data_IF_436688698292
#
_entry.id   IF_436688698292
#
_cell.length_a   1.000
_cell.length_b   1.000
_cell.length_c   1.000
_cell.angle_alpha   90.00
_cell.angle_beta   90.00
_cell.angle_gamma   90.00
#
_symmetry.space_group_name_H-M   'P 1'
#
loop_
_entity.id
_entity.type
_entity.pdbx_description
1 polymer ?
#
# COMPACT_ATOMS: atom_id res chain seq x y z
N UNK A 1 -25.39 30.89 -33.16
CA UNK A 1 -25.87 29.22 -33.33
C UNK A 1 -25.05 28.68 -31.87
N UNK A 2 -25.45 28.34 -31.29
CA UNK A 2 -24.98 27.42 -30.05
C UNK A 2 -23.93 26.80 -29.79
N UNK A 3 -22.10 26.96 -29.07
CA UNK A 3 -21.48 26.58 -28.48
C UNK A 3 -22.16 25.49 -27.67
N UNK A 4 -21.55 24.34 -28.35
CA UNK A 4 -21.93 22.83 -27.33
C UNK A 4 -20.79 22.68 -26.54
N UNK A 5 -21.39 23.30 -25.19
CA UNK A 5 -21.05 23.04 -23.98
C UNK A 5 -20.98 21.40 -23.89
N UNK A 6 -19.22 21.01 -23.68
CA UNK A 6 -18.86 19.26 -23.84
C UNK A 6 -19.03 19.52 -22.29
N UNK A 7 -20.27 19.27 -21.89
CA UNK A 7 -19.99 18.66 -20.33
C UNK A 7 -19.41 17.85 -20.13
N UNK A 8 -17.97 17.96 -19.09
CA UNK A 8 -17.33 16.86 -18.82
C UNK A 8 -18.59 15.74 -17.94
N UNK A 9 -18.06 14.47 -18.57
CA UNK A 9 -18.42 13.52 -18.13
C UNK A 9 -18.14 13.30 -16.61
N UNK A 10 -19.04 13.56 -15.10
CA UNK A 10 -18.30 13.31 -13.90
C UNK A 10 -16.98 11.79 -14.06
N UNK A 11 -15.78 12.43 -13.46
CA UNK A 11 -14.83 11.70 -12.95
C UNK A 11 -14.97 10.65 -12.08
N UNK A 12 -15.40 9.30 -12.43
CA UNK A 12 -16.09 8.62 -11.33
C UNK A 12 -14.63 8.11 -10.14
N UNK A 13 -14.65 9.08 -9.16
CA UNK A 13 -13.53 7.77 -8.63
C UNK A 13 -14.17 6.69 -8.32
N UNK A 14 -13.09 5.89 -8.62
CA UNK A 14 -13.19 4.35 -8.18
C UNK A 14 -13.09 3.71 -6.56
N UNK A 15 -14.03 3.04 -6.18
CA UNK A 15 -14.13 2.85 -4.76
C UNK A 15 -12.78 2.24 -4.41
N UNK A 16 -12.62 1.95 -2.77
CA UNK A 16 -11.66 1.29 -2.36
C UNK A 16 -10.86 0.15 -2.76
N UNK A 17 -12.31 -0.99 -2.82
CA UNK A 17 -12.13 -1.92 -3.56
C UNK A 17 -11.44 -2.25 -4.65
N UNK A 18 -11.58 -1.05 -5.54
CA UNK A 18 -10.94 -1.60 -6.82
C UNK A 18 -9.85 -0.79 -6.68
N UNK A 19 -9.05 -0.46 -6.02
CA UNK A 19 -7.99 0.24 -5.98
C UNK A 19 -7.45 -0.91 -5.46
N UNK A 20 -7.88 -1.17 -4.42
CA UNK A 20 -6.61 -2.77 -3.46
C UNK A 20 -6.73 -4.03 -4.54
N UNK A 21 -7.59 -4.30 -5.25
CA UNK A 21 -7.51 -5.14 -6.20
C UNK A 21 -6.32 -4.49 -6.89
N UNK A 22 -6.27 -3.38 -7.36
CA UNK A 22 -5.14 -3.22 -8.22
C UNK A 22 -3.53 -3.23 -6.99
N UNK A 23 -3.54 -3.06 -5.96
CA UNK A 23 -2.83 -3.28 -4.91
C UNK A 23 -2.85 -4.94 -4.66
N UNK A 24 -3.61 -6.06 -4.72
CA UNK A 24 -2.86 -7.23 -4.72
C UNK A 24 -2.55 -7.83 -5.94
N UNK A 25 -3.11 -7.34 -7.01
CA UNK A 25 -2.40 -7.70 -8.41
C UNK A 25 -0.93 -7.47 -7.92
N UNK A 26 -0.01 -6.27 -7.58
CA UNK A 26 1.19 -6.10 -7.43
C UNK A 26 1.84 -7.29 -6.53
N UNK A 27 1.11 -7.23 -5.39
CA UNK A 27 1.34 -8.35 -4.17
C UNK A 27 1.43 -9.98 -4.72
N UNK A 28 0.24 -10.33 -5.73
CA UNK A 28 0.58 -11.33 -6.23
C UNK A 28 1.76 -11.67 -6.90
N UNK A 29 2.13 -10.73 -7.64
CA UNK A 29 3.76 -10.46 -8.66
C UNK A 29 5.16 -10.98 -7.73
N UNK A 30 4.67 -10.01 -6.47
CA UNK A 30 5.66 -9.93 -5.09
C UNK A 30 5.72 -11.75 -4.94
N UNK A 31 4.89 -12.57 -4.54
CA UNK A 31 4.59 -13.36 -4.57
C UNK A 31 5.66 -14.40 -5.72
N UNK A 32 5.27 -14.43 -6.90
CA UNK A 32 5.90 -15.14 -8.18
C UNK A 32 6.84 -14.95 -8.07
N UNK A 33 7.28 -13.24 -7.68
CA UNK A 33 9.08 -13.27 -7.62
C UNK A 33 9.44 -14.29 -6.24
N UNK A 34 8.98 -14.72 -5.22
CA UNK A 34 9.83 -15.24 -3.71
C UNK A 34 9.79 -14.48 -2.85
N UNK A 35 8.98 -12.99 -2.89
CA UNK A 35 8.57 -12.03 -1.81
C UNK A 35 7.66 -12.31 -1.03
N UNK A 36 7.62 -11.55 -0.11
CA UNK A 36 6.74 -11.90 0.47
C UNK A 36 5.18 -10.78 -0.05
N UNK A 37 3.97 -11.34 0.19
CA UNK A 37 3.03 -11.02 -1.21
C UNK A 37 2.46 -9.48 -0.19
N UNK A 38 3.24 -8.65 -1.02
CA UNK A 38 2.63 -7.07 -0.39
C UNK A 38 2.34 -6.33 -1.34
N UNK A 39 1.54 -5.84 -1.70
CA UNK A 39 1.54 -4.48 -2.70
C UNK A 39 0.88 -3.48 -2.19
N UNK A 40 1.12 -2.47 -3.33
CA UNK A 40 1.04 -0.89 -2.76
C UNK A 40 0.37 0.11 -3.98
N UNK A 41 -0.37 0.71 -4.31
CA UNK A 41 -0.10 1.86 -5.44
C UNK A 41 -0.55 3.01 -4.52
N UNK A 42 -0.09 4.21 -5.21
CA UNK A 42 -0.69 5.50 -4.62
C UNK A 42 -1.63 6.37 -5.85
N UNK A 43 -2.81 7.04 -4.93
CA UNK A 43 -3.95 7.09 -6.06
C UNK A 43 -3.49 8.74 -5.40
N UNK A 44 -3.50 10.07 -6.78
CA UNK A 44 -4.59 10.90 -7.03
C UNK A 44 -5.42 11.27 -8.26
N UNK A 45 -6.51 12.21 -7.67
CA UNK A 45 -7.32 12.85 -8.25
C UNK A 45 -7.97 11.71 -9.36
N UNK A 46 -7.89 10.56 -9.20
CA UNK A 46 -8.52 9.00 -9.64
C UNK A 46 -7.34 8.72 -10.41
N UNK A 47 -5.95 9.00 -10.47
CA UNK A 47 -4.94 8.55 -10.99
C UNK A 47 -4.08 7.82 -9.99
N UNK A 48 -3.66 6.53 -10.49
CA UNK A 48 -2.43 5.75 -10.10
C UNK A 48 -1.22 6.73 -10.53
N UNK A 49 -0.49 6.73 -9.23
CA UNK A 49 0.64 7.81 -9.60
C UNK A 49 2.05 7.10 -9.29
N UNK A 50 1.60 6.09 -8.49
CA UNK A 50 2.69 5.23 -7.71
C UNK A 50 2.55 4.01 -7.76
N UNK A 51 3.60 2.96 -7.55
CA UNK A 51 3.19 1.15 -7.34
C UNK A 51 4.36 0.83 -7.03
N UNK A 52 4.78 0.05 -6.30
CA UNK A 52 4.97 -0.88 -5.51
C UNK A 52 4.80 -2.29 -4.95
N UNK A 53 5.46 -3.16 -4.85
CA UNK A 53 5.80 -4.49 -4.38
C UNK A 53 6.65 -5.14 -3.53
N UNK A 54 6.64 -5.51 -2.36
CA UNK A 54 7.82 -5.88 -1.63
C UNK A 54 8.69 -6.53 -2.62
N UNK A 55 10.44 -6.06 -2.20
CA UNK A 55 11.52 -7.03 -2.97
C UNK A 55 12.44 -6.81 -2.33
N UNK A 56 12.37 -7.11 -1.34
CA UNK A 56 13.95 -6.35 -0.23
C UNK A 56 14.93 -7.51 -0.26
N UNK A 57 14.76 -9.05 -0.45
CA UNK A 57 15.41 -10.24 -1.50
C UNK A 57 15.78 -9.21 -2.82
N UNK A 58 15.18 -9.21 -3.25
CA UNK A 58 15.62 -9.23 -5.20
C UNK A 58 16.49 -8.07 -4.80
N UNK A 59 16.19 -7.00 -4.33
CA UNK A 59 16.80 -5.80 -4.52
C UNK A 59 18.02 -5.73 -3.07
N UNK A 60 18.31 -6.55 -2.69
CA UNK A 60 18.89 -6.60 -1.01
C UNK A 60 18.74 -5.02 -0.72
N UNK A 61 17.71 -4.31 -0.30
CA UNK A 61 17.34 -3.17 0.18
C UNK A 61 16.39 -3.34 1.18
N UNK A 62 16.72 -3.30 2.26
CA UNK A 62 15.89 -3.99 3.74
C UNK A 62 14.78 -2.40 3.75
N UNK A 63 15.20 -1.90 2.90
CA UNK A 63 13.54 -0.70 2.94
C UNK A 63 12.83 -0.74 1.65
N UNK A 64 13.18 -1.90 0.68
CA UNK A 64 12.15 -2.22 -0.27
C UNK A 64 10.97 -2.33 0.02
N UNK A 65 10.32 -2.29 1.11
CA UNK A 65 8.71 -2.68 1.13
C UNK A 65 7.98 -1.88 0.06
N UNK A 66 6.65 -2.41 -0.33
CA UNK A 66 5.69 -1.89 -1.01
C UNK A 66 5.34 -0.37 -0.75
N UNK A 67 5.54 -0.28 0.10
CA UNK A 67 4.77 0.92 0.50
C UNK A 67 5.89 2.39 -0.24
N UNK A 68 6.77 1.95 0.49
CA UNK A 68 8.37 2.47 0.59
C UNK A 68 8.39 2.97 -1.32
N UNK A 69 8.17 1.67 -2.06
CA UNK A 69 8.26 1.63 -3.45
C UNK A 69 7.33 2.38 -4.33
N UNK A 70 6.31 2.90 -3.72
CA UNK A 70 5.01 3.32 -3.90
C UNK A 70 5.03 4.90 -4.16
N UNK A 71 5.43 5.51 -3.07
CA UNK A 71 6.12 6.42 -2.09
C UNK A 71 7.12 6.98 -3.12
N UNK A 72 7.92 6.52 -3.22
CA UNK A 72 9.42 6.34 -3.78
C UNK A 72 8.90 7.20 -5.57
N UNK A 73 8.27 6.28 -6.02
CA UNK A 73 7.46 6.19 -7.28
C UNK A 73 6.76 7.39 -8.10
N UNK A 74 6.03 7.71 -6.38
CA UNK A 74 4.78 9.02 -7.00
C UNK A 74 5.86 10.21 -7.00
N UNK A 75 6.71 10.25 -5.92
CA UNK A 75 7.58 11.38 -5.34
C UNK A 75 8.48 11.70 -6.57
N UNK A 76 9.15 11.03 -7.09
CA UNK A 76 9.71 11.06 -8.65
C UNK A 76 8.60 11.53 -9.22
N UNK A 77 7.70 10.83 -9.83
CA UNK A 77 7.01 11.20 -11.14
C UNK A 77 6.23 12.83 -10.96
N UNK A 78 6.12 13.12 -9.57
CA UNK A 78 5.20 14.97 -9.34
C UNK A 78 6.63 15.73 -9.03
N UNK A 79 7.79 14.82 -8.71
CA UNK A 79 9.16 15.54 -8.33
C UNK A 79 9.00 16.33 -7.20
N UNK A 80 8.24 16.02 -6.29
CA UNK A 80 7.99 16.25 -4.75
C UNK A 80 7.66 15.32 -4.19
N UNK A 81 8.92 15.37 -2.65
CA UNK A 81 8.97 14.32 -1.56
C UNK A 81 6.79 14.47 -1.19
N UNK A 82 6.37 15.75 -1.19
CA UNK A 82 5.01 15.92 -0.34
C UNK A 82 4.06 15.74 -1.18
N UNK A 83 3.23 14.39 -0.71
CA UNK A 83 2.32 13.44 -1.44
C UNK A 83 0.72 14.20 -1.34
N UNK A 84 0.58 15.48 -0.62
CA UNK A 84 -0.38 15.24 -0.39
C UNK A 84 -1.65 15.46 -1.26
N UNK A 85 -3.22 15.35 -0.80
CA UNK A 85 -4.36 14.84 -1.44
C UNK A 85 -4.47 13.47 -2.27
N UNK A 86 -2.95 12.92 -1.61
CA UNK A 86 -2.79 11.28 -2.29
C UNK A 86 -3.21 10.36 -1.01
N UNK A 87 -3.99 9.01 -1.72
CA UNK A 87 -4.47 8.36 -0.81
C UNK A 87 -3.66 7.02 -1.33
N UNK A 88 -2.93 6.25 0.01
CA UNK A 88 -2.17 4.41 -0.45
C UNK A 88 -3.08 3.56 -0.05
N UNK A 89 -3.09 3.18 -1.04
CA UNK A 89 -3.58 1.76 -0.67
C UNK A 89 -2.44 0.53 -0.81
N UNK A 90 -2.77 -0.70 0.28
CA UNK A 90 -1.44 -1.72 0.16
C UNK A 90 -1.85 -2.61 1.42
N UNK A 91 -1.67 -3.83 0.82
CA UNK A 91 -2.46 -5.29 1.40
C UNK A 91 -1.89 -5.51 2.72
N UNK A 92 -1.45 -5.41 3.06
CA UNK A 92 -0.76 -5.32 4.85
C UNK A 92 -0.65 -3.95 5.48
N UNK A 93 -1.26 -4.05 6.54
CA UNK A 93 -0.93 -2.90 7.80
C UNK A 93 0.29 -2.99 7.54
N UNK A 94 1.12 -1.61 7.59
CA UNK A 94 2.24 -0.70 7.54
C UNK A 94 2.89 -1.33 8.64
N UNK A 95 4.30 -1.36 8.69
CA UNK A 95 5.01 -1.83 10.02
C UNK A 95 5.62 -0.13 9.95
N UNK A 96 6.11 -0.11 11.36
CA UNK A 96 6.30 1.56 11.91
C UNK A 96 7.87 2.42 10.69
N UNK A 97 8.63 1.56 9.98
CA UNK A 97 9.34 2.39 8.85
C UNK A 97 8.00 3.07 7.63
N UNK A 98 7.21 1.73 7.54
CA UNK A 98 6.66 2.32 5.99
C UNK A 98 5.54 3.61 6.82
N UNK A 99 4.86 3.65 8.53
CA UNK A 99 4.22 4.56 9.12
C UNK A 99 4.11 5.91 8.76
N UNK A 100 6.22 5.77 9.22
CA UNK A 100 7.11 7.01 9.37
C UNK A 100 7.32 7.50 7.92
N UNK A 101 7.47 7.04 7.10
CA UNK A 101 7.93 7.50 5.88
C UNK A 101 6.30 7.72 4.68
N UNK A 102 4.92 7.45 5.48
CA UNK A 102 4.03 7.67 4.92
C UNK A 102 3.23 9.41 5.79
N UNK A 103 3.63 9.42 7.14
CA UNK A 103 3.57 10.85 7.93
C UNK A 103 4.53 11.56 7.21
N UNK A 104 6.10 11.22 7.02
CA UNK A 104 6.55 12.50 6.15
C UNK A 104 6.39 13.27 4.62
N UNK A 105 5.76 12.21 3.98
CA UNK A 105 5.02 11.87 3.16
C UNK A 105 3.42 12.95 2.78
N UNK A 106 3.03 12.94 4.20
CA UNK A 106 2.07 14.08 3.85
C UNK A 106 1.26 13.45 3.23
N UNK A 107 0.79 12.26 3.03
CA UNK A 107 -0.84 11.37 2.82
C UNK A 107 -1.59 11.79 3.38
N UNK A 108 -2.86 12.14 2.69
CA UNK A 108 -4.10 12.53 3.28
C UNK A 108 -4.88 11.51 3.70
N UNK A 109 -4.92 10.31 3.34
CA UNK A 109 -5.47 8.82 3.72
C UNK A 109 -4.19 7.63 3.21
N UNK A 110 -4.45 6.47 4.26
CA UNK A 110 -3.90 4.97 3.96
C UNK A 110 -5.19 4.56 4.08
N UNK A 111 -5.38 3.66 3.24
CA UNK A 111 -5.98 2.12 3.33
C UNK A 111 -5.64 1.11 3.50
N UNK A 112 -5.27 0.51 4.51
CA UNK A 112 -4.99 -0.83 4.05
C UNK A 112 -5.93 -2.39 4.35
N UNK A 113 -5.59 -3.66 3.36
CA UNK A 113 -6.29 -4.56 3.96
C UNK A 113 -6.41 -5.46 5.13
N UNK A 114 -5.16 -6.56 5.34
CA UNK A 114 -5.25 -7.59 6.55
C UNK A 114 -3.65 -6.27 7.48
N UNK A 115 -5.03 -6.77 8.62
CA UNK A 115 -3.78 -6.59 10.09
C UNK A 115 -2.48 -6.92 10.53
N UNK A 116 -1.01 -6.60 10.75
CA UNK A 116 -0.31 -7.04 11.27
C UNK A 116 -0.34 -7.57 12.60
N UNK A 117 -0.78 -8.07 13.37
CA UNK A 117 -0.45 -8.42 14.44
C UNK A 117 0.97 -8.84 15.08
N UNK A 118 2.16 -8.86 14.15
CA UNK A 118 3.35 -9.08 14.50
C UNK A 118 4.09 -7.59 14.67
N UNK A 119 3.94 -6.95 13.51
CA UNK A 119 4.51 -5.59 13.44
C UNK A 119 4.19 -4.34 12.97
N UNK A 120 2.47 -4.30 12.69
CA UNK A 120 1.83 -3.28 12.21
C UNK A 120 1.83 -2.01 13.27
N UNK A 121 1.86 -1.25 12.81
CA UNK A 121 2.78 0.26 13.16
C UNK A 121 1.15 1.01 13.07
N UNK A 122 0.00 0.56 12.56
CA UNK A 122 -1.18 1.38 12.51
C UNK A 122 -2.59 1.60 13.14
N UNK A 123 -1.63 0.36 14.02
CA UNK A 123 -3.20 0.06 15.26
C UNK A 123 -3.19 -1.59 15.90
N UNK A 124 -2.47 -2.37 15.27
CA UNK A 124 -1.63 -3.81 15.79
C UNK A 124 -1.50 -3.77 17.12
N UNK A 125 0.38 -3.19 16.57
CA UNK A 125 1.65 -2.99 17.64
C UNK A 125 2.21 -1.95 18.46
N UNK A 126 1.46 -0.81 17.36
CA UNK A 126 1.61 0.18 17.68
C UNK A 126 0.59 1.08 16.73
N UNK A 127 0.29 2.67 17.10
CA UNK A 127 -0.31 3.78 16.43
C UNK A 127 0.35 4.50 16.41
N UNK A 128 0.93 4.90 15.25
CA UNK A 128 1.58 5.88 14.91
C UNK A 128 0.91 6.89 14.28
N UNK A 129 -0.01 6.48 13.48
CA UNK A 129 -1.25 7.70 13.25
C UNK A 129 -2.15 8.26 14.23
N UNK A 130 -2.35 8.01 14.99
CA UNK A 130 -3.20 8.41 16.50
C UNK A 130 -2.39 8.96 17.18
N UNK A 131 -0.60 8.76 17.30
CA UNK A 131 -0.06 9.88 18.20
C UNK A 131 -0.17 11.10 17.47
N UNK A 132 -0.36 12.04 18.85
CA UNK A 132 -0.50 13.52 18.33
C UNK A 132 0.60 14.66 18.46
N UNK A 133 2.02 13.80 18.95
CA UNK A 133 2.94 14.53 19.41
C UNK A 133 3.79 14.84 17.50
N UNK A 134 2.90 13.90 17.15
CA UNK A 134 3.14 14.13 15.55
C UNK A 134 2.84 15.16 14.59
N UNK A 135 3.70 15.47 13.78
CA UNK A 135 3.06 16.58 12.88
C UNK A 135 2.18 17.05 11.85
N UNK A 136 2.10 15.35 11.20
CA UNK A 136 1.20 15.76 10.47
C UNK A 136 0.00 13.89 10.94
N UNK A 137 -1.28 14.31 10.41
CA UNK A 137 -2.30 13.44 10.17
C UNK A 137 -3.02 12.90 8.85
N UNK A 138 -2.54 11.49 8.89
CA UNK A 138 -3.29 10.68 7.62
C UNK A 138 -4.57 9.84 8.07
N UNK A 139 -5.52 10.09 7.70
CA UNK A 139 -6.68 9.71 7.78
C UNK A 139 -6.26 7.92 7.48
N UNK A 140 -6.93 7.05 8.57
CA UNK A 140 -6.30 5.76 8.51
C UNK A 140 -8.22 4.62 7.89
N UNK A 141 -7.86 4.05 7.07
CA UNK A 141 -8.98 3.00 6.30
C UNK A 141 -8.61 1.46 6.56
N UNK A 142 -9.23 0.63 7.26
CA UNK A 142 -8.69 -0.73 7.36
C UNK A 142 -10.05 -1.81 6.98
N UNK A 143 -9.29 -3.22 6.64
CA UNK A 143 -10.26 -4.16 6.34
C UNK A 143 -10.68 -4.23 4.94
N UNK A 144 -10.08 -3.20 4.04
CA UNK A 144 -10.60 -3.30 2.40
C UNK A 144 -9.97 -4.54 1.79
N UNK A 145 -10.78 -5.74 1.33
CA UNK A 145 -10.42 -6.98 1.12
C UNK A 145 -9.58 -7.78 1.61
N UNK A 146 -9.58 -7.61 3.28
CA UNK A 146 -8.73 -8.48 4.44
C UNK A 146 -8.86 -10.10 3.89
N UNK A 147 -9.88 -10.10 4.20
CA UNK A 147 -10.09 -11.80 4.09
C UNK A 147 -8.75 -12.44 3.15
N UNK A 148 -9.14 -11.32 1.71
CA UNK A 148 -8.28 -11.55 0.47
C UNK A 148 -6.94 -11.90 0.47
N UNK A 149 -6.69 -10.49 0.96
CA UNK A 149 -4.90 -10.22 1.18
C UNK A 149 -4.14 -11.29 2.37
N UNK A 150 -5.50 -11.66 3.25
CA UNK A 150 -4.65 -11.80 4.76
C UNK A 150 -4.56 -13.41 3.90
N UNK A 151 -5.37 -13.96 3.45
CA UNK A 151 -5.37 -15.26 2.67
C UNK A 151 -4.21 -15.51 1.48
N UNK A 152 -3.84 -14.44 0.79
CA UNK A 152 -2.74 -14.63 -0.15
C UNK A 152 -1.21 -14.41 0.66
N UNK A 153 -1.32 -14.00 1.91
CA UNK A 153 -0.11 -14.21 2.90
C UNK A 153 -0.08 -14.99 3.79
N UNK A 154 -1.13 -15.66 3.99
CA UNK A 154 -1.32 -17.29 5.08
C UNK A 154 -0.57 -18.32 3.71
N UNK A 155 -1.24 -18.51 2.55
CA UNK A 155 -1.07 -19.12 1.82
C UNK A 155 0.66 -19.04 1.21
N UNK A 156 1.10 -18.21 1.08
CA UNK A 156 2.49 -17.71 0.72
C UNK A 156 3.78 -18.79 1.91
N UNK A 157 3.17 -17.85 3.28
CA UNK A 157 4.14 -19.07 4.52
C UNK A 157 3.72 -20.53 4.53
N UNK A 158 2.63 -20.82 4.14
CA UNK A 158 2.53 -22.33 4.10
C UNK A 158 3.21 -22.99 3.35
N UNK A 159 2.90 -22.65 1.96
CA UNK A 159 4.02 -23.01 1.13
C UNK A 159 5.53 -23.55 1.28
N UNK A 160 6.21 -22.19 2.29
CA UNK A 160 7.14 -22.10 2.76
C UNK A 160 7.64 -23.06 3.50
N UNK A 161 7.39 -23.46 4.45
CA UNK A 161 7.18 -24.27 5.74
C UNK A 161 7.09 -26.05 4.67
N UNK A 162 6.25 -26.15 4.09
CA UNK A 162 6.29 -27.18 3.38
C UNK A 162 7.65 -27.24 2.53
N UNK A 163 7.85 -26.52 1.84
CA UNK A 163 8.84 -26.91 1.13
C UNK A 163 10.28 -26.92 1.62
N UNK A 164 10.16 -26.70 3.24
CA UNK A 164 11.31 -26.82 3.80
C UNK A 164 11.67 -28.12 4.47
N UNK A 165 10.13 -28.63 5.00
CA UNK A 165 10.08 -30.03 5.78
C UNK A 165 10.81 -31.12 4.46
N UNK A 166 10.32 -31.03 2.79
CA UNK A 166 10.92 -31.89 1.99
C UNK A 166 12.51 -31.86 1.93
N UNK A 167 13.25 -30.96 2.44
CA UNK A 167 14.80 -30.52 2.26
C UNK A 167 15.63 -31.29 2.56
N UNK A 168 15.21 -31.89 4.01
CA UNK A 168 15.92 -32.91 5.27
C UNK A 168 15.58 -34.63 4.69
#
# INVERSE_FOLDING_TARGET
>A
MAMQLYRAAPETRLDDETYMRLALALAREAGDAGEVPVGAILVRENGVIGRGFNKPILSNDPCAHAEILALRCAAQALANYRLNDCTLYVTLEPCAMCAGAILHARLARLVFAAADAKTGAAGSVINLFADTRLNHHTAVTRGVLAEECGGLLKEFFASRRGAQICRE
#
